data_IF_050350185428
#
_entry.id   IF_050350185428
#
_cell.length_a   1.000
_cell.length_b   1.000
_cell.length_c   1.000
_cell.angle_alpha   90.00
_cell.angle_beta   90.00
_cell.angle_gamma   90.00
#
_symmetry.space_group_name_H-M   'P 1'
#
loop_
_entity.id
_entity.type
_entity.pdbx_description
1 polymer ?
#
# COMPACT_ATOMS: atom_id res chain seq x y z
N UNK A 1 -13.43 -1.56 10.91
CA UNK A 1 -13.05 -1.86 8.90
C UNK A 1 -12.31 -3.58 9.58
N UNK A 2 -12.06 -4.44 9.22
CA UNK A 2 -11.34 -5.38 9.04
C UNK A 2 -10.38 -5.01 8.60
N UNK A 3 -8.64 -5.32 9.83
CA UNK A 3 -7.76 -5.08 9.24
C UNK A 3 -6.63 -6.36 8.17
N UNK A 4 -5.95 -6.38 7.38
CA UNK A 4 -5.23 -7.66 7.18
C UNK A 4 -3.72 -7.49 7.16
N UNK A 5 -2.32 -8.22 7.08
CA UNK A 5 -1.37 -7.77 7.10
C UNK A 5 -0.96 -7.59 5.84
N UNK A 6 0.06 -7.52 5.53
CA UNK A 6 1.01 -7.41 4.38
C UNK A 6 1.39 -8.46 3.92
N UNK A 7 1.79 -9.73 4.27
CA UNK A 7 2.13 -10.94 3.97
C UNK A 7 0.80 -11.88 3.04
N UNK A 8 -0.19 -11.43 3.56
CA UNK A 8 -1.41 -11.46 3.00
C UNK A 8 -1.88 -10.95 1.71
N UNK A 9 -1.76 -10.03 1.65
CA UNK A 9 -1.22 -9.07 0.09
C UNK A 9 -0.83 -9.61 -0.50
N UNK A 10 0.64 -9.75 -0.45
CA UNK A 10 1.57 -10.55 -1.60
C UNK A 10 0.90 -11.80 -1.97
N UNK A 11 0.65 -12.67 -0.83
CA UNK A 11 0.13 -13.80 -1.17
C UNK A 11 -1.20 -13.79 -2.37
N UNK A 12 -2.17 -13.07 -1.45
CA UNK A 12 -2.99 -13.03 -2.63
C UNK A 12 -2.63 -12.82 -4.02
N UNK A 13 -2.25 -11.27 -4.53
CA UNK A 13 -1.70 -11.10 -5.84
C UNK A 13 -0.10 -11.95 -6.21
N UNK A 14 -0.03 -12.98 -5.46
CA UNK A 14 1.07 -13.96 -6.05
C UNK A 14 2.43 -13.06 -6.07
N UNK A 15 2.78 -12.05 -5.30
CA UNK A 15 3.86 -10.62 -5.33
C UNK A 15 4.97 -11.72 -4.45
N UNK A 16 6.10 -12.30 -5.34
CA UNK A 16 7.37 -12.80 -4.15
C UNK A 16 8.33 -11.78 -4.55
N UNK A 17 8.60 -10.88 -3.50
CA UNK A 17 9.59 -9.99 -3.22
C UNK A 17 9.84 -10.23 -1.87
N UNK A 18 11.15 -9.92 -1.79
CA UNK A 18 12.12 -9.92 -0.33
C UNK A 18 11.64 -8.49 0.26
N UNK A 19 10.85 -8.08 1.13
CA UNK A 19 10.58 -7.24 1.78
C UNK A 19 10.98 -7.19 3.49
N UNK A 20 11.21 -6.04 4.21
CA UNK A 20 11.14 -5.87 5.50
C UNK A 20 10.54 -6.69 6.16
N UNK A 21 10.93 -7.71 7.43
CA UNK A 21 10.06 -8.61 8.11
C UNK A 21 9.05 -7.71 8.89
N UNK A 22 9.60 -6.57 9.41
CA UNK A 22 8.52 -5.85 10.02
C UNK A 22 7.15 -5.66 9.12
N UNK A 23 7.50 -5.08 7.73
CA UNK A 23 6.70 -5.03 7.29
C UNK A 23 5.35 -5.94 6.62
N UNK A 24 5.75 -7.02 6.64
CA UNK A 24 5.13 -7.74 6.52
C UNK A 24 4.10 -8.20 7.49
N UNK A 25 4.41 -7.83 8.82
CA UNK A 25 3.32 -7.90 9.90
C UNK A 25 2.24 -6.71 9.93
N UNK A 26 3.00 -5.52 9.08
CA UNK A 26 2.25 -4.21 9.08
C UNK A 26 0.36 -4.96 8.28
N UNK A 27 -0.52 -4.28 9.16
CA UNK A 27 -1.56 -3.99 9.17
C UNK A 27 -2.10 -2.84 7.91
N UNK A 28 -3.14 -3.08 7.30
CA UNK A 28 -3.20 -2.50 6.15
C UNK A 28 -5.22 -2.81 5.62
N UNK A 29 -5.58 -2.18 5.20
CA UNK A 29 -7.00 -2.28 5.03
C UNK A 29 -7.52 -3.16 4.65
N UNK A 30 -8.35 -3.78 4.29
CA UNK A 30 -8.93 -5.26 3.75
C UNK A 30 -9.38 -4.69 2.28
N UNK A 31 -9.89 -3.74 2.17
CA UNK A 31 -10.03 -3.23 0.61
C UNK A 31 -9.17 -3.51 -0.46
N UNK A 32 -7.93 -3.46 0.08
CA UNK A 32 -7.20 -3.43 -0.96
C UNK A 32 -7.30 -5.17 -2.03
N UNK A 33 -7.65 -6.16 -1.09
CA UNK A 33 -7.92 -7.17 -1.54
C UNK A 33 -8.99 -7.16 -2.77
N UNK A 34 -9.58 -6.58 -2.97
CA UNK A 34 -10.80 -5.87 -4.44
C UNK A 34 -9.76 -5.38 -5.19
N UNK A 35 -8.72 -4.66 -5.20
CA UNK A 35 -8.22 -4.03 -5.86
C UNK A 35 -7.34 -4.60 -7.34
N UNK A 36 -7.45 -3.88 -8.12
CA UNK A 36 -6.68 -4.00 -9.53
C UNK A 36 -4.88 -4.12 -9.13
N UNK A 37 -4.54 -5.19 -9.54
CA UNK A 37 -2.89 -5.32 -9.58
C UNK A 37 -2.17 -4.53 -11.04
N UNK A 38 -1.48 -3.70 -10.85
CA UNK A 38 -0.66 -3.16 -12.07
C UNK A 38 0.88 -3.62 -11.61
N UNK A 39 1.95 -4.07 -12.79
CA UNK A 39 3.21 -3.97 -12.46
C UNK A 39 3.82 -3.05 -13.64
N UNK A 40 4.84 -2.14 -13.21
CA UNK A 40 5.83 -1.26 -13.92
C UNK A 40 6.88 -1.37 -13.64
N UNK A 41 7.73 -2.11 -14.46
CA UNK A 41 9.14 -2.18 -13.62
C UNK A 41 9.30 -2.98 -12.52
N UNK A 42 9.99 -2.23 -11.64
CA UNK A 42 9.81 -2.87 -10.56
C UNK A 42 9.20 -2.42 -9.15
N UNK A 43 7.79 -1.57 -9.33
CA UNK A 43 6.91 -1.35 -8.82
C UNK A 43 5.55 -2.05 -9.16
N UNK A 44 4.96 -2.69 -7.94
CA UNK A 44 3.56 -3.26 -8.00
C UNK A 44 2.74 -2.02 -7.45
N UNK A 45 1.43 -1.73 -8.02
CA UNK A 45 0.40 -1.04 -7.78
C UNK A 45 -0.65 -2.03 -7.45
N UNK A 46 -1.31 -1.94 -6.17
CA UNK A 46 -3.22 -2.23 -5.88
C UNK A 46 -3.73 -0.68 -6.07
N UNK A 47 -4.90 -0.52 -7.03
CA UNK A 47 -5.74 0.43 -6.96
C UNK A 47 -7.14 -0.14 -6.30
N UNK A 48 -7.65 0.03 -6.08
CA UNK A 48 -8.92 0.37 -5.41
C UNK A 48 -9.89 1.78 -4.89
N UNK A 49 -10.90 1.55 -6.30
CA UNK A 49 -12.07 2.67 -5.58
C UNK A 49 -13.32 2.17 -5.15
N UNK A 50 -13.43 2.54 -3.76
CA UNK A 50 -14.59 2.53 -3.24
C UNK A 50 -16.10 3.23 -3.13
N UNK A 51 -17.62 2.54 -2.82
CA UNK A 51 -18.23 3.33 -3.16
C UNK A 51 -18.80 4.94 -3.48
N UNK A 52 -17.49 5.36 -1.78
CA UNK A 52 -17.71 6.96 -1.60
C UNK A 52 -16.51 7.35 -2.33
N UNK A 53 -16.42 7.44 -4.00
CA UNK A 53 -15.38 7.94 -4.88
C UNK A 53 -13.92 7.82 -4.08
N UNK A 54 -13.11 7.50 -2.97
CA UNK A 54 -12.23 6.98 -2.55
C UNK A 54 -11.30 5.89 -2.89
N UNK A 55 -10.82 6.56 -3.85
CA UNK A 55 -9.52 5.64 -4.28
C UNK A 55 -8.20 5.37 -3.53
N UNK A 56 -7.70 4.52 -2.96
CA UNK A 56 -6.71 4.10 -2.51
C UNK A 56 -5.97 3.27 -3.33
N UNK A 57 -4.29 3.51 -3.24
CA UNK A 57 -3.43 2.99 -4.01
C UNK A 57 -2.27 2.08 -2.95
N UNK A 58 -1.87 1.47 -2.94
CA UNK A 58 -0.91 0.64 -2.25
C UNK A 58 0.63 0.38 -3.78
N UNK A 59 1.74 1.20 -3.25
CA UNK A 59 2.97 0.60 -4.21
C UNK A 59 3.30 -0.04 -3.02
N UNK A 60 3.83 -1.12 -3.77
CA UNK A 60 5.20 -2.10 -3.32
C UNK A 60 6.38 -1.78 -4.60
N UNK A 61 7.49 -1.76 -3.94
CA UNK A 61 8.61 -0.64 -4.27
C UNK A 61 10.30 -1.68 -3.89
N UNK A 62 10.33 -2.69 -4.17
CA UNK A 62 11.47 -3.38 -3.37
C UNK A 62 12.36 -3.00 -3.78
N UNK A 63 13.44 -2.44 -2.71
CA UNK A 63 14.83 -1.63 -2.93
C UNK A 63 14.78 -0.51 -2.74
N UNK A 64 13.63 0.06 -3.12
CA UNK A 64 13.53 1.70 -2.77
C UNK A 64 13.57 1.86 -1.21
N UNK A 65 13.96 2.96 -1.03
CA UNK A 65 13.86 3.69 0.42
C UNK A 65 12.49 3.68 1.43
N UNK A 66 11.45 3.29 0.58
CA UNK A 66 10.13 3.65 0.93
C UNK A 66 9.78 2.35 0.43
N UNK A 67 9.73 1.20 0.64
CA UNK A 67 9.43 0.03 -0.32
C UNK A 67 7.62 -0.17 -0.13
N UNK A 68 6.85 0.50 0.98
CA UNK A 68 5.74 0.37 0.85
C UNK A 68 5.01 1.40 0.90
N UNK A 69 4.46 2.03 0.18
CA UNK A 69 3.19 3.51 0.60
C UNK A 69 2.12 3.04 0.14
N UNK A 70 1.64 3.91 0.88
CA UNK A 70 0.08 3.54 0.57
C UNK A 70 -0.76 5.30 0.52
N UNK A 71 -1.68 6.19 0.05
CA UNK A 71 -1.84 6.49 -0.53
C UNK A 71 -3.57 6.72 -0.97
N UNK A 72 -4.66 7.85 -0.42
CA UNK A 72 -5.95 7.59 -0.40
C UNK A 72 -6.25 9.11 -1.05
N UNK A 73 -6.83 9.10 -2.24
CA UNK A 73 -7.35 9.97 -3.18
C UNK A 73 -8.68 10.16 -2.87
N UNK A 74 -9.20 11.13 -1.95
CA UNK A 74 -10.42 12.10 -1.80
C UNK A 74 -11.53 12.02 -2.81
N UNK A 75 -12.43 12.27 -2.94
CA UNK A 75 -13.75 13.24 -3.89
C UNK A 75 -13.28 14.46 -4.06
N UNK A 76 -12.60 14.76 -2.98
CA UNK A 76 -12.29 16.65 -3.28
C UNK A 76 -10.37 16.68 -3.68
N UNK A 77 -10.14 15.40 -4.25
CA UNK A 77 -8.53 15.63 -4.80
C UNK A 77 -7.67 15.82 -3.56
N UNK A 78 -8.09 16.29 -2.70
CA UNK A 78 -6.62 15.76 -1.26
C UNK A 78 -6.47 14.23 -1.21
N UNK A 79 -4.91 14.25 -1.13
CA UNK A 79 -4.00 12.77 -1.18
C UNK A 79 -4.17 12.98 0.96
N UNK A 80 -4.39 11.48 1.15
CA UNK A 80 -3.70 11.52 2.37
C UNK A 80 -3.19 10.10 2.30
N UNK A 81 -1.77 9.35 2.69
CA UNK A 81 -1.31 8.28 3.13
C UNK A 81 -0.30 8.08 4.44
N UNK A 82 0.49 7.45 3.76
CA UNK A 82 1.69 6.41 4.93
C UNK A 82 2.68 6.26 4.05
N UNK A 83 4.07 6.41 4.07
CA UNK A 83 5.06 5.65 3.58
C UNK A 83 5.44 4.56 4.63
N UNK A 84 6.32 3.75 4.46
CA UNK A 84 6.97 2.88 5.02
C UNK A 84 8.38 2.98 5.02
N UNK A 85 9.44 2.90 5.81
CA UNK A 85 10.87 3.02 4.96
C UNK A 85 11.10 1.35 5.11
N UNK A 86 12.34 1.60 4.63
CA UNK A 86 13.24 -0.07 4.76
C UNK A 86 13.45 -0.60 5.96
N UNK A 87 13.95 0.60 6.40
CA UNK A 87 14.75 0.79 8.24
C UNK A 87 13.14 0.65 9.15
N UNK A 88 13.41 -0.65 9.83
CA UNK A 88 12.17 -0.29 11.08
C UNK A 88 11.96 1.05 11.98
N UNK A 89 11.05 1.66 11.58
CA UNK A 89 10.72 2.93 11.80
C UNK A 89 8.64 3.10 12.06
N UNK A 90 8.24 3.60 12.56
CA UNK A 90 7.04 4.02 12.45
C UNK A 90 6.70 4.70 11.18
N UNK A 91 5.42 4.30 10.44
CA UNK A 91 5.05 4.64 8.94
C UNK A 91 4.97 6.55 8.76
N UNK A 92 5.49 6.83 7.74
CA UNK A 92 5.49 8.40 7.99
C UNK A 92 4.29 8.82 7.32
N UNK A 93 3.55 9.62 7.71
CA UNK A 93 2.46 10.24 7.11
C UNK A 93 2.64 10.90 6.10
N UNK A 94 1.78 10.90 5.07
CA UNK A 94 1.70 11.50 3.75
C UNK A 94 0.72 12.50 3.92
N UNK A 95 0.34 13.74 3.81
CA UNK A 95 -0.71 15.02 3.64
C UNK A 95 -0.39 15.85 2.52
N UNK A 96 -0.55 15.69 1.46
CA UNK A 96 -0.98 16.62 0.90
C UNK A 96 -2.57 17.55 0.43
N UNK A 97 -2.33 18.79 0.52
CA UNK A 97 -3.09 19.77 0.23
C UNK A 97 -3.51 20.18 -1.05
#
# INVERSE_FOLDING_TARGET
MSKMILSDLLIHFSIDEDLPEYLLNQTFNKVFLDGKLTKEGNTYEIAVTTRQNVTHHLFIKPGEEFPVIVLSELPNGLLNGMKFPQNESVGIPINKL
#
